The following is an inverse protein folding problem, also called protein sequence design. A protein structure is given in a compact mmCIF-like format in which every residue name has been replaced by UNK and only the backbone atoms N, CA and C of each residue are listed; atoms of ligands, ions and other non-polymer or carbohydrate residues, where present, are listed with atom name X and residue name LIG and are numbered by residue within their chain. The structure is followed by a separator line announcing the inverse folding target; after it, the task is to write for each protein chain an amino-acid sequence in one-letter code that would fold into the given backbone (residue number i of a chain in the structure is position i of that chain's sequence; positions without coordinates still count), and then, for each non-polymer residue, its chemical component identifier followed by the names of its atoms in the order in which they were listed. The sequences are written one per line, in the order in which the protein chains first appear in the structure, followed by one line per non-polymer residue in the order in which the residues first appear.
data_IF_338160776141
#
_entry.id   IF_338160776141
#
_cell.length_a   1.000
_cell.length_b   1.000
_cell.length_c   1.000
_cell.angle_alpha   90.00
_cell.angle_beta   90.00
_cell.angle_gamma   90.00
#
_symmetry.space_group_name_H-M   'P 1'
#
loop_
_entity.id
_entity.type
_entity.pdbx_description
1 polymer ?
#
# COMPACT_ATOMS: atom_id res chain seq x y z
N UNK A 1 -32.19 1.43 -3.79
CA UNK A 1 -31.04 1.04 -4.11
C UNK A 1 -30.00 0.83 -3.20
N UNK A 2 -29.67 0.01 -2.44
CA UNK A 2 -28.07 -0.15 -1.58
C UNK A 2 -27.35 0.86 -2.93
N UNK A 3 -25.83 1.74 -2.52
CA UNK A 3 -24.74 1.94 -3.03
C UNK A 3 -24.11 1.16 -3.99
N UNK A 4 -23.82 1.62 -5.13
CA UNK A 4 -23.11 0.05 -5.48
C UNK A 4 -21.73 -0.33 -4.69
N UNK A 5 -21.20 -1.42 -4.93
CA UNK A 5 -20.29 -1.89 -4.05
C UNK A 5 -18.75 -0.96 -4.24
N UNK A 6 -18.25 -0.30 -3.49
CA UNK A 6 -16.82 0.39 -4.09
C UNK A 6 -15.67 -0.42 -3.89
N UNK A 7 -14.89 0.01 -4.48
CA UNK A 7 -13.63 -0.62 -5.03
C UNK A 7 -12.58 0.54 -4.40
N UNK A 8 -11.75 0.65 -3.31
CA UNK A 8 -11.48 1.52 -2.76
C UNK A 8 -9.91 1.43 -2.92
N UNK A 9 -8.77 1.83 -3.26
CA UNK A 9 -7.51 1.63 -3.37
C UNK A 9 -6.90 3.03 -2.27
N UNK A 10 -6.08 2.65 -1.47
CA UNK A 10 -5.24 3.18 -0.42
C UNK A 10 -3.40 3.20 -1.10
N UNK A 11 -2.95 4.01 -1.10
CA UNK A 11 -1.75 4.21 -1.37
C UNK A 11 -0.67 3.62 -0.19
N UNK A 12 0.93 4.00 -0.67
CA UNK A 12 1.92 3.70 0.50
C UNK A 12 1.79 4.72 1.79
N UNK A 13 1.46 4.03 2.86
CA UNK A 13 1.45 4.53 4.27
C UNK A 13 2.67 4.79 4.83
N UNK A 14 3.43 4.05 4.85
CA UNK A 14 5.17 4.02 5.48
C UNK A 14 4.72 4.73 7.07
N UNK A 15 3.99 3.53 7.81
CA UNK A 15 4.18 3.69 9.48
C UNK A 15 3.04 4.63 9.79
N UNK A 16 2.72 5.71 8.85
CA UNK A 16 1.28 6.85 9.22
C UNK A 16 0.18 5.85 9.96
N UNK A 17 -0.03 5.35 10.83
CA UNK A 17 -1.33 5.42 11.65
C UNK A 17 -2.00 6.30 11.63
N UNK A 18 -1.85 7.39 11.68
CA UNK A 18 -2.80 8.58 12.04
C UNK A 18 -3.34 9.13 10.65
N UNK A 19 -2.81 9.29 9.77
CA UNK A 19 -3.15 9.39 8.52
C UNK A 19 -3.87 8.08 7.52
N UNK A 20 -3.48 6.72 8.10
CA UNK A 20 -4.21 5.35 8.24
C UNK A 20 -6.05 5.70 8.75
N UNK A 21 -6.05 6.12 10.13
CA UNK A 21 -7.33 6.00 10.59
C UNK A 21 -8.22 7.29 10.53
N UNK A 22 -7.66 8.48 10.05
CA UNK A 22 -8.43 9.13 9.80
C UNK A 22 -8.32 9.04 7.97
N UNK A 23 -8.47 8.55 7.06
CA UNK A 23 -8.36 8.49 6.10
C UNK A 23 -9.43 7.65 5.66
N UNK A 24 -9.40 6.63 6.42
CA UNK A 24 -10.55 5.19 6.93
C UNK A 24 -12.06 5.88 7.36
N UNK A 25 -11.62 6.86 8.32
CA UNK A 25 -13.14 7.69 9.09
C UNK A 25 -13.44 8.50 7.81
N UNK A 26 -12.96 9.20 7.10
CA UNK A 26 -13.48 10.39 5.98
C UNK A 26 -13.97 9.42 4.97
N UNK A 27 -13.44 7.84 4.41
CA UNK A 27 -14.11 7.06 3.43
C UNK A 27 -15.38 6.52 3.87
N UNK A 28 -15.57 6.34 5.68
CA UNK A 28 -16.16 5.37 5.88
C UNK A 28 -16.64 4.36 5.26
N UNK A 29 -16.28 2.92 5.25
CA UNK A 29 -16.08 1.60 4.76
C UNK A 29 -17.77 1.02 5.24
N UNK A 30 -17.91 0.36 4.79
CA UNK A 30 -19.01 -0.50 4.87
C UNK A 30 -18.98 -2.11 4.55
N UNK A 31 -19.42 -2.88 4.74
CA UNK A 31 -19.08 -4.10 4.57
C UNK A 31 -19.44 -5.00 3.29
N UNK A 32 -20.31 -4.27 2.40
CA UNK A 32 -20.00 -4.12 0.66
C UNK A 32 -19.10 -4.10 0.30
N UNK A 33 -18.30 -2.89 0.68
CA UNK A 33 -16.80 -2.62 0.41
C UNK A 33 -15.92 -3.03 0.17
N UNK A 34 -14.44 -3.04 -0.71
CA UNK A 34 -13.17 -4.10 -0.87
C UNK A 34 -12.26 -2.42 -0.66
N UNK A 35 -11.48 -2.87 0.12
CA UNK A 35 -10.68 -1.88 0.35
C UNK A 35 -9.38 -3.00 0.02
N UNK A 36 -8.46 -2.02 -0.78
CA UNK A 36 -7.27 -2.23 -1.21
C UNK A 36 -6.24 -1.53 -0.73
N UNK A 37 -4.84 -2.11 -0.07
CA UNK A 37 -3.90 -1.54 0.74
C UNK A 37 -2.45 -1.80 -0.30
N UNK A 38 -2.23 -0.88 -0.72
CA UNK A 38 -1.10 -1.00 -2.24
C UNK A 38 0.51 -1.36 -1.90
N UNK A 39 0.42 -1.96 -0.63
CA UNK A 39 1.55 -2.14 0.07
C UNK A 39 2.49 -0.30 0.72
N UNK A 40 3.58 -0.84 1.12
CA UNK A 40 4.78 -0.07 1.73
C UNK A 40 4.17 0.04 3.15
N UNK A 41 3.69 -0.25 4.17
CA UNK A 41 2.85 -0.29 5.22
C UNK A 41 3.98 0.60 5.99
N UNK A 42 5.50 -0.09 6.31
CA UNK A 42 6.34 -0.06 7.35
C UNK A 42 7.29 0.86 6.82
N UNK A 43 8.04 1.23 7.35
CA UNK A 43 9.32 2.05 7.82
C UNK A 43 8.84 3.36 7.56
N UNK A 44 9.66 4.78 7.58
CA UNK A 44 9.74 5.86 7.39
C UNK A 44 9.04 6.56 8.59
N UNK A 45 7.73 6.01 8.72
CA UNK A 45 7.27 6.99 9.49
C UNK A 45 7.14 5.92 11.13
N UNK A 46 6.36 7.26 12.46
CA UNK A 46 6.77 6.19 13.61
C UNK A 46 5.89 5.35 14.54
N UNK A 47 5.15 4.72 13.21
CA UNK A 47 3.62 4.19 14.08
C UNK A 47 3.72 2.47 13.00
N UNK A 48 4.68 1.88 12.11
CA UNK A 48 4.14 0.94 11.29
C UNK A 48 3.72 -0.36 12.29
N UNK A 49 4.19 -0.38 13.33
CA UNK A 49 4.01 -1.53 14.35
C UNK A 49 2.10 -0.88 14.46
N UNK A 50 1.45 0.50 14.40
CA UNK A 50 0.00 0.12 14.66
C UNK A 50 -0.27 0.54 13.55
N UNK A 51 0.23 0.63 12.15
CA UNK A 51 -0.58 0.75 11.40
C UNK A 51 -0.92 -1.45 10.34
N UNK A 52 0.30 -1.94 10.79
CA UNK A 52 -0.04 -3.65 10.90
C UNK A 52 -1.04 -3.88 11.79
N UNK A 53 -1.14 -3.77 13.00
CA UNK A 53 -2.36 -3.68 13.68
C UNK A 53 -3.64 -3.54 13.27
N UNK A 54 -3.98 -2.36 12.73
CA UNK A 54 -5.15 -1.31 12.04
C UNK A 54 -5.16 -2.71 11.24
N UNK A 55 -4.70 -2.76 9.77
CA UNK A 55 -4.80 -3.59 8.76
C UNK A 55 -4.75 -4.69 8.97
N UNK A 56 -4.13 -5.84 9.94
CA UNK A 56 -4.41 -6.85 10.15
C UNK A 56 -6.02 -7.42 10.51
N UNK A 57 -7.00 -6.34 11.26
CA UNK A 57 -8.27 -6.40 11.95
C UNK A 57 -9.22 -5.83 10.77
N UNK A 58 -8.64 -5.33 9.54
CA UNK A 58 -9.84 -4.80 9.01
C UNK A 58 -11.12 -5.90 8.01
N UNK A 59 -10.62 -7.05 7.99
CA UNK A 59 -11.21 -8.43 7.31
C UNK A 59 -12.47 -8.34 8.18
N UNK A 60 -12.44 -7.79 9.63
CA UNK A 60 -13.34 -8.37 10.76
C UNK A 60 -15.09 -7.49 10.19
N UNK A 61 -14.52 -6.23 9.72
CA UNK A 61 -15.61 -4.61 9.22
C UNK A 61 -15.72 -5.16 7.72
N UNK A 62 -15.15 -5.56 6.71
CA UNK A 62 -15.42 -5.16 5.78
C UNK A 62 -14.17 -5.86 4.60
N UNK A 63 -14.42 -6.44 3.49
CA UNK A 63 -13.30 -7.06 2.44
C UNK A 63 -11.94 -6.19 2.80
N UNK A 64 -10.89 -6.64 3.15
CA UNK A 64 -9.13 -6.06 2.58
C UNK A 64 -8.86 -7.27 2.26
N UNK A 65 -7.64 -6.63 0.98
CA UNK A 65 -6.74 -6.95 -0.31
C UNK A 65 -5.80 -6.15 0.53
N UNK A 66 -4.99 -6.67 0.62
CA UNK A 66 -3.38 -6.47 1.36
C UNK A 66 -2.31 -7.19 -0.07
N UNK A 67 -1.43 -5.56 -0.66
CA UNK A 67 -0.97 -6.27 -1.47
C UNK A 67 0.45 -5.90 -1.01
N UNK A 68 1.81 -6.66 -1.34
CA UNK A 68 3.01 -6.74 -1.06
C UNK A 68 3.69 -5.64 -1.36
N UNK A 69 4.00 -4.52 -0.63
CA UNK A 69 5.34 -3.48 -1.06
C UNK A 69 6.77 -4.03 -0.81
N UNK A 70 7.97 -3.40 -1.39
CA UNK A 70 9.20 -4.14 -1.32
C UNK A 70 9.34 -3.36 0.31
N UNK A 71 9.37 -2.55 0.66
CA UNK A 71 9.94 -2.34 1.89
C UNK A 71 9.38 -3.12 2.71
N UNK A 72 7.73 -3.37 2.33
CA UNK A 72 7.20 -5.05 3.32
C UNK A 72 8.05 -6.30 3.02
N UNK A 73 8.46 -6.46 1.93
CA UNK A 73 9.37 -7.73 1.62
C UNK A 73 10.88 -7.74 2.23
N UNK A 74 11.25 -6.20 2.18
CA UNK A 74 12.56 -6.53 2.83
C UNK A 74 12.36 -6.84 4.48
N UNK A 75 11.23 -6.40 4.40
CA UNK A 75 11.20 -6.36 6.10
C UNK A 75 10.72 -8.19 6.84
N UNK A 76 9.90 -8.89 5.76
CA UNK A 76 9.86 -10.43 5.61
C UNK A 76 11.15 -10.78 5.71
N UNK A 77 12.04 -10.39 4.79
CA UNK A 77 13.45 -11.21 4.39
C UNK A 77 14.48 -11.16 5.76
N UNK A 78 14.21 -9.57 6.02
CA UNK A 78 15.25 -9.94 7.44
C UNK A 78 14.98 -10.52 8.86
N UNK A 79 13.82 -10.83 8.42
CA UNK A 79 13.24 -11.82 9.96
C UNK A 79 14.28 -13.08 10.26
N UNK A 80 14.99 -13.44 9.07
CA UNK A 80 15.98 -14.73 8.98
C UNK A 80 16.86 -14.54 8.52
N UNK A 81 17.57 -13.37 7.91
CA UNK A 81 18.56 -13.07 7.05
C UNK A 81 19.51 -11.79 7.86
N UNK A 82 20.30 -11.81 9.21
CA UNK A 82 21.10 -10.62 8.87
C UNK A 82 21.55 -9.28 8.13
N UNK A 83 21.70 -10.25 6.99
CA UNK A 83 22.40 -9.43 5.61
C UNK A 83 21.16 -8.64 5.40
N UNK A 84 19.87 -9.33 5.02
CA UNK A 84 18.61 -8.09 5.06
C UNK A 84 18.41 -7.36 6.03
N UNK A 85 18.59 -7.72 7.02
CA UNK A 85 18.18 -6.97 8.67
C UNK A 85 18.68 -5.70 8.09
N UNK A 86 20.33 -5.61 7.76
CA UNK A 86 21.22 -4.45 7.77
C UNK A 86 20.38 -3.95 6.74
N UNK A 87 20.44 -4.26 4.81
CA UNK A 87 19.54 -3.52 4.38
C UNK A 87 18.33 -2.75 4.20
N UNK A 88 17.27 -3.49 4.92
CA UNK A 88 16.70 -2.78 5.60
C UNK A 88 16.63 -1.66 6.53
N UNK A 89 17.01 -1.88 7.55
CA UNK A 89 17.44 -0.86 8.33
C UNK A 89 17.83 0.53 8.03
N UNK A 90 18.62 0.57 6.73
CA UNK A 90 18.84 1.74 5.62
C UNK A 90 17.77 2.28 5.07
N UNK A 91 16.84 1.51 5.04
CA UNK A 91 15.45 1.92 4.09
C UNK A 91 14.54 2.64 5.08
N UNK A 92 14.94 2.42 6.37
CA UNK A 92 13.69 3.14 7.52
C UNK A 92 13.57 1.77 8.51
N UNK A 93 13.95 0.72 8.56
CA UNK A 93 13.77 -0.37 9.36
C UNK A 93 13.95 -0.03 11.01
N UNK A 94 14.37 0.98 10.92
CA UNK A 94 14.73 1.27 12.74
C UNK A 94 13.60 1.96 13.19
N UNK A 95 12.61 2.86 12.54
CA UNK A 95 11.47 3.92 12.64
C UNK A 95 10.24 2.54 12.66
N UNK A 96 10.42 1.49 11.94
CA UNK A 96 9.54 0.24 12.22
C UNK A 96 9.64 -0.74 13.56
N UNK A 97 11.26 -0.92 13.61
CA UNK A 97 11.66 -1.13 15.36
C UNK A 97 10.86 -0.55 16.49
N UNK A 98 11.30 0.20 16.08
CA UNK A 98 11.16 1.80 17.45
C UNK A 98 9.89 1.86 17.76
N UNK A 99 8.72 1.59 16.76
CA UNK A 99 7.08 1.82 16.74
C UNK A 99 7.07 0.53 17.69
N UNK A 100 7.05 -0.34 17.86
CA UNK A 100 7.27 -1.45 19.02
C UNK A 100 7.29 -0.95 20.42
N UNK A 101 8.54 -0.65 20.71
CA UNK A 101 9.04 -0.15 21.91
C UNK A 101 10.54 0.18 21.57
N UNK A 102 10.60 1.31 22.59
CA UNK A 102 12.28 1.74 22.80
C UNK A 102 13.45 0.77 22.70
N UNK A 103 14.36 0.96 21.48
CA UNK A 103 15.69 -0.31 21.37
C UNK A 103 14.89 -1.26 21.05
N UNK A 104 13.28 -1.22 20.26
CA UNK A 104 13.20 -3.40 20.12
C UNK A 104 14.19 -3.99 19.00
N UNK A 105 14.09 -5.23 19.26
CA UNK A 105 14.36 -5.71 18.04
C UNK A 105 13.91 -6.28 16.88
N UNK A 106 14.23 -6.89 16.13
CA UNK A 106 13.37 -7.96 14.87
C UNK A 106 12.68 -8.62 15.77
N UNK A 107 13.25 -9.52 16.67
CA UNK A 107 12.63 -11.02 17.61
C UNK A 107 11.45 -9.81 18.31
N UNK A 108 11.10 -8.94 18.70
CA UNK A 108 9.97 -8.01 19.86
C UNK A 108 9.32 -7.68 18.67
N UNK A 109 8.77 -8.09 17.51
CA UNK A 109 7.72 -8.28 16.27
C UNK A 109 7.15 -9.30 16.53
N UNK A 110 5.32 -8.91 17.10
CA UNK A 110 4.65 -10.08 17.26
C UNK A 110 4.45 -11.20 16.00
N UNK A 111 4.22 -12.16 16.19
CA UNK A 111 4.10 -13.21 14.97
C UNK A 111 2.90 -12.98 14.16
N UNK A 112 1.94 -12.19 14.35
CA UNK A 112 0.86 -11.88 13.95
C UNK A 112 0.91 -10.95 12.85
N UNK A 113 1.95 -10.03 12.71
CA UNK A 113 2.07 -8.83 11.78
C UNK A 113 3.24 -9.39 10.99
N UNK A 114 4.20 -10.77 11.27
CA UNK A 114 4.87 -11.24 9.93
C UNK A 114 3.76 -12.21 9.22
N UNK A 115 2.51 -12.40 10.00
CA UNK A 115 1.74 -13.33 9.43
C UNK A 115 0.61 -12.81 8.29
N UNK A 116 0.60 -11.61 8.80
CA UNK A 116 -0.08 -11.02 8.17
C UNK A 116 0.70 -9.74 6.47
N UNK A 117 1.95 -9.68 6.92
CA UNK A 117 2.58 -9.38 5.69
C UNK A 117 2.55 -10.62 5.01
N UNK A 118 2.99 -11.65 5.23
CA UNK A 118 3.61 -13.26 4.57
C UNK A 118 2.26 -13.32 3.58
N UNK A 119 0.96 -13.01 4.01
CA UNK A 119 -0.09 -13.48 3.65
C UNK A 119 -0.75 -12.07 2.47
N UNK A 120 0.07 -11.31 2.50
CA UNK A 120 0.11 -9.88 1.66
C UNK A 120 0.09 -10.65 -0.09
N UNK A 121 -0.66 -10.44 -0.83
CA UNK A 121 -0.97 -10.60 -2.65
C UNK A 121 0.36 -9.55 -3.14
N UNK A 122 0.83 -10.87 -4.45
CA UNK A 122 1.49 -9.46 -5.32
C UNK A 122 0.65 -8.74 -6.23
N UNK A 123 -0.31 -9.79 -6.62
CA UNK A 123 -1.01 -8.91 -7.67
C UNK A 123 -2.78 -9.24 -6.79
N UNK A 124 -3.40 -8.11 -7.36
CA UNK A 124 -4.96 -8.47 -6.87
C UNK A 124 -5.74 -8.27 -8.28
N UNK A 125 -6.59 -9.03 -8.80
CA UNK A 125 -7.15 -8.98 -9.63
C UNK A 125 -9.18 -8.65 -9.97
N UNK A 126 -9.50 -7.77 -10.22
CA UNK A 126 -10.71 -7.65 -10.87
C UNK A 126 -11.16 -8.06 -12.01
N UNK A 127 -12.68 -7.79 -12.52
CA UNK A 127 -13.11 -7.38 -14.23
C UNK A 127 -12.65 -6.58 -14.62
N UNK A 128 -11.84 -5.59 -14.23
CA UNK A 128 -12.17 -4.36 -14.75
C UNK A 128 -10.79 -3.56 -14.67
N UNK A 129 -10.03 -4.23 -13.40
CA UNK A 129 -8.62 -4.02 -12.37
C UNK A 129 -8.20 -4.73 -11.96
N UNK A 130 -6.53 -4.21 -11.88
CA UNK A 130 -5.57 -5.04 -11.41
C UNK A 130 -4.31 -4.07 -10.06
N UNK A 131 -4.30 -4.87 -9.10
CA UNK A 131 -3.91 -4.11 -8.39
C UNK A 131 -2.62 -4.60 -8.48
N UNK A 132 -1.18 -4.61 -7.53
CA UNK A 132 -0.03 -4.22 -7.84
C UNK A 132 0.70 -3.49 -7.37
N UNK A 133 2.25 -3.47 -6.48
CA UNK A 133 2.47 -2.06 -5.35
C UNK A 133 3.30 -1.39 -6.85
N UNK A 134 4.37 -1.67 -7.58
CA UNK A 134 5.32 -0.53 -8.53
C UNK A 134 4.47 -0.37 -9.75
N UNK A 135 4.92 -1.49 -10.41
CA UNK A 135 5.07 -1.61 -11.87
C UNK A 135 4.57 -3.10 -12.45
N UNK A 136 4.44 -3.16 -13.83
CA UNK A 136 4.24 -4.36 -14.58
C UNK A 136 4.67 -4.73 -16.33
N UNK A 137 4.67 -5.94 -16.37
CA UNK A 137 4.94 -6.30 -17.93
C UNK A 137 3.99 -6.26 -18.38
N UNK A 138 3.55 -5.28 -19.19
CA UNK A 138 2.36 -5.17 -20.11
C UNK A 138 2.46 -6.22 -21.17
N UNK A 139 3.50 -7.07 -21.63
CA UNK A 139 2.72 -8.12 -22.27
C UNK A 139 2.55 -9.33 -21.84
N UNK A 140 2.99 -9.79 -20.47
CA UNK A 140 3.37 -11.40 -20.38
C UNK A 140 1.67 -11.68 -19.12
N UNK A 141 1.66 -12.57 -19.06
CA UNK A 141 0.15 -12.84 -18.59
C UNK A 141 0.46 -12.54 -16.77
N UNK A 142 -0.62 -12.45 -15.99
CA UNK A 142 -0.63 -12.10 -14.59
C UNK A 142 0.38 -12.94 -13.92
N UNK A 143 0.34 -14.40 -14.09
CA UNK A 143 1.21 -15.36 -13.37
C UNK A 143 2.65 -15.19 -13.87
N UNK A 144 3.20 -14.71 -14.56
CA UNK A 144 4.20 -14.60 -15.26
C UNK A 144 5.18 -13.09 -14.87
N UNK A 145 4.42 -12.21 -13.99
CA UNK A 145 5.08 -11.22 -13.67
C UNK A 145 6.08 -11.13 -13.03
N UNK A 146 7.31 -10.22 -13.50
CA UNK A 146 8.55 -10.00 -12.72
C UNK A 146 8.35 -9.90 -11.36
N UNK A 147 8.73 -10.33 -9.95
CA UNK A 147 8.18 -10.04 -8.95
C UNK A 147 9.22 -8.29 -8.50
N UNK A 148 10.31 -8.31 -9.22
CA UNK A 148 11.15 -6.86 -9.32
C UNK A 148 10.35 -5.54 -9.75
N UNK A 149 9.24 -6.10 -10.91
CA UNK A 149 8.96 -5.09 -11.45
C UNK A 149 7.73 -4.88 -10.73
N UNK A 150 7.04 -5.89 -10.39
CA UNK A 150 5.76 -5.81 -8.94
C UNK A 150 6.23 -5.25 -7.80
N UNK A 151 7.27 -4.45 -7.45
CA UNK A 151 7.50 -4.56 -6.49
C UNK A 151 8.60 -3.20 -6.35
N UNK A 152 9.42 -3.25 -7.07
CA UNK A 152 10.74 -2.37 -7.04
C UNK A 152 10.74 -1.21 -8.07
N UNK A 153 10.51 -1.40 -9.07
CA UNK A 153 10.68 -0.55 -10.56
C UNK A 153 9.61 0.46 -10.36
N UNK A 154 10.19 1.62 -10.28
CA UNK A 154 9.12 3.13 -10.55
C UNK A 154 8.54 2.77 -11.94
N UNK A 155 7.37 4.07 -12.27
CA UNK A 155 6.83 3.93 -13.16
C UNK A 155 7.39 5.07 -13.95
N UNK A 156 8.76 5.66 -13.57
CA UNK A 156 9.20 6.96 -14.24
C UNK A 156 10.89 5.81 -15.25
N UNK A 157 11.07 4.75 -14.17
CA UNK A 157 12.00 4.34 -14.42
C UNK A 157 11.68 2.85 -15.82
N UNK A 158 10.24 2.73 -16.01
CA UNK A 158 9.94 1.84 -16.94
C UNK A 158 8.57 2.79 -16.85
N UNK A 159 8.02 3.23 -17.85
CA UNK A 159 6.99 3.85 -18.23
C UNK A 159 6.10 2.77 -18.47
N UNK A 160 4.80 2.78 -17.80
CA UNK A 160 3.85 1.73 -18.44
C UNK A 160 3.48 1.48 -19.58
N UNK A 161 2.82 0.38 -20.53
CA UNK A 161 1.89 0.59 -21.23
C UNK A 161 0.57 -0.23 -20.86
N UNK A 162 -0.30 -0.15 -21.62
CA UNK A 162 -1.68 -0.59 -21.70
C UNK A 162 -1.48 -2.58 -21.58
N UNK A 163 -2.00 -2.86 -20.38
CA UNK A 163 -1.65 -4.40 -20.44
C UNK A 163 -2.42 -5.13 -21.74
N UNK A 164 -1.85 -6.78 -21.97
CA UNK A 164 -2.63 -7.62 -22.59
C UNK A 164 -3.99 -8.13 -22.22
N UNK A 165 -4.38 -7.98 -20.74
CA UNK A 165 -5.60 -7.83 -20.54
C UNK A 165 -6.98 -6.83 -21.04
N UNK A 166 -5.99 -5.42 -21.43
CA UNK A 166 -7.31 -4.44 -21.51
C UNK A 166 -7.37 -3.57 -19.78
N UNK A 167 -7.31 -4.32 -18.97
CA UNK A 167 -7.43 -4.01 -17.65
C UNK A 167 -6.58 -2.84 -17.10
N UNK A 168 -7.23 -2.01 -15.94
CA UNK A 168 -6.20 -0.69 -15.60
C UNK A 168 -5.74 -1.32 -14.52
N UNK A 169 -4.21 -0.52 -14.16
CA UNK A 169 -3.47 -1.33 -12.86
C UNK A 169 -3.55 0.38 -12.63
N UNK A 170 -3.85 -0.82 -11.15
CA UNK A 170 -3.76 0.48 -9.60
C UNK A 170 -2.51 0.10 -8.91
N UNK A 171 -1.27 1.37 -8.79
CA UNK A 171 -0.22 1.04 -8.19
C UNK A 171 0.47 2.64 -6.92
N UNK A 172 1.29 1.87 -6.26
CA UNK A 172 1.66 2.73 -5.64
C UNK A 172 3.13 2.86 -5.86
N UNK A 173 3.82 3.03 -4.74
CA UNK A 173 5.59 3.29 -5.11
C UNK A 173 6.49 4.34 -5.66
N UNK A 174 5.68 4.88 -6.15
CA UNK A 174 6.24 5.90 -6.97
C UNK A 174 5.42 7.13 -6.33
N UNK A 175 6.09 8.09 -5.47
CA UNK A 175 5.38 9.26 -4.81
C UNK A 175 5.35 10.38 -5.77
N UNK A 176 4.57 10.79 -5.43
CA UNK A 176 4.08 12.51 -6.88
C UNK A 176 2.77 13.01 -6.34
N UNK A 177 2.09 13.51 -7.69
CA UNK A 177 0.54 13.62 -8.08
C UNK A 177 -0.18 12.24 -8.03
N UNK A 178 -1.23 12.31 -7.96
CA UNK A 178 -1.82 11.17 -8.36
C UNK A 178 -2.14 11.12 -9.84
N UNK A 179 -1.23 9.97 -10.56
CA UNK A 179 -1.31 9.93 -11.88
C UNK A 179 -2.10 8.77 -12.40
N UNK A 180 -2.84 9.30 -13.73
CA UNK A 180 -3.98 8.81 -14.24
C UNK A 180 -3.17 8.43 -15.95
N UNK A 181 -2.91 7.52 -16.01
CA UNK A 181 -2.36 7.38 -17.54
C UNK A 181 -3.00 6.47 -18.26
N UNK A 182 -4.37 6.34 -17.87
CA UNK A 182 -5.66 5.32 -18.68
C UNK A 182 -5.82 4.24 -18.25
N UNK A 183 -4.69 3.50 -18.24
CA UNK A 183 -4.40 2.21 -18.36
C UNK A 183 -3.42 2.06 -17.04
N UNK A 184 -2.91 2.94 -15.94
CA UNK A 184 -2.29 2.79 -14.95
C UNK A 184 -2.83 3.68 -14.25
N UNK A 185 -2.66 3.58 -12.97
CA UNK A 185 -3.00 5.18 -12.20
C UNK A 185 -2.01 4.55 -11.02
N UNK A 186 -1.24 5.85 -10.40
CA UNK A 186 -0.25 6.01 -9.11
C UNK A 186 -1.09 6.83 -8.07
N UNK A 187 -1.21 6.08 -7.18
CA UNK A 187 -2.01 6.61 -5.77
C UNK A 187 -1.06 6.86 -4.68
N UNK A 188 0.42 6.51 -5.15
CA UNK A 188 1.72 6.78 -4.36
C UNK A 188 1.66 8.72 -4.28
N UNK A 189 1.21 9.20 -3.23
CA UNK A 189 1.19 10.97 -3.21
C UNK A 189 2.55 11.45 -1.78
N UNK A 190 3.23 10.21 -1.35
CA UNK A 190 4.35 10.58 -0.38
C UNK A 190 4.17 10.81 1.28
N UNK A 191 3.12 9.86 1.61
CA UNK A 191 2.64 9.63 2.76
C UNK A 191 4.26 9.95 3.61
N UNK A 192 4.78 8.79 3.23
CA UNK A 192 6.13 8.81 3.85
C UNK A 192 7.49 9.49 3.76
N UNK A 193 6.48 10.79 3.16
CA UNK A 193 7.95 11.55 3.03
C UNK A 193 7.68 13.21 2.91
N UNK A 194 6.57 13.35 3.85
CA UNK A 194 5.82 14.23 3.70
C UNK A 194 5.34 15.20 3.27
N UNK A 195 4.47 13.99 2.29
CA UNK A 195 3.39 14.44 1.54
C UNK A 195 1.68 13.76 2.03
N UNK A 196 0.98 13.24 1.42
CA UNK A 196 -0.47 12.71 1.55
C UNK A 196 -0.63 11.65 1.33
N UNK A 197 -1.67 11.35 2.74
CA UNK A 197 -1.99 9.48 1.87
C UNK A 197 -3.12 9.79 0.81
N UNK A 198 -3.57 9.12 0.20
CA UNK A 198 -4.44 8.92 -0.67
C UNK A 198 -5.39 7.93 -1.13
N UNK A 199 -6.57 8.05 -0.74
CA UNK A 199 -7.21 6.74 -1.09
C UNK A 199 -8.04 7.69 -2.89
N UNK A 200 -8.53 6.13 -3.38
CA UNK A 200 -9.41 6.67 -4.71
C UNK A 200 -10.50 5.27 -4.85
N UNK A 201 -11.56 5.47 -4.74
CA UNK A 201 -12.69 4.65 -5.55
C UNK A 201 -12.03 4.74 -7.04
N UNK A 202 -11.54 3.44 -7.68
CA UNK A 202 -11.16 2.96 -8.69
C UNK A 202 -12.05 3.48 -9.79
N UNK A 203 -13.92 3.11 -9.17
CA UNK A 203 -14.40 2.69 -10.60
C UNK A 203 -15.15 4.34 -10.49
N UNK A 204 -15.12 4.71 -9.56
CA UNK A 204 -16.26 7.11 -9.27
C UNK A 204 -15.01 7.64 -9.48
N UNK A 205 -13.45 7.25 -9.50
CA UNK A 205 -12.80 8.38 -9.25
C UNK A 205 -12.65 9.11 -8.06
N UNK A 206 -13.71 9.12 -7.21
CA UNK A 206 -13.86 9.68 -6.00
C UNK A 206 -12.13 9.67 -5.08
N UNK A 207 -11.79 10.69 -4.58
CA UNK A 207 -10.61 11.26 -4.41
C UNK A 207 -10.98 10.71 -2.21
N UNK A 208 -10.25 10.80 -1.98
CA UNK A 208 -9.80 11.07 -0.25
C UNK A 208 -8.42 11.27 0.22
N UNK A 209 -8.16 12.76 1.04
CA UNK A 209 -6.59 12.72 0.79
C UNK A 209 -6.62 13.15 2.47
N UNK A 210 -5.56 13.16 3.02
CA UNK A 210 -4.97 13.26 4.13
C UNK A 210 -3.76 13.33 4.61
N UNK A 211 -3.08 14.35 5.79
CA UNK A 211 -1.62 14.61 5.62
C UNK A 211 -1.08 13.68 6.31
N UNK A 212 0.34 13.41 6.68
CA UNK A 212 0.85 12.33 6.94
C UNK A 212 0.30 12.47 8.45
N UNK A 213 0.19 13.53 9.71
CA UNK A 213 -0.61 13.86 10.50
C UNK A 213 -2.06 13.59 10.89
N UNK A 214 -2.69 13.15 9.75
CA UNK A 214 -4.19 12.33 9.54
C UNK A 214 -5.05 14.08 9.01
N UNK A 215 -4.37 14.85 9.10
CA UNK A 215 -5.62 16.03 8.90
C UNK A 215 -6.20 16.40 7.46
N UNK A 216 -7.23 16.06 7.09
CA UNK A 216 -8.12 15.84 5.64
C UNK A 216 -7.80 17.21 4.94
N UNK A 217 -7.20 16.43 3.40
CA UNK A 217 -7.08 17.92 3.09
C UNK A 217 -8.34 18.28 1.71
N UNK A 218 -8.80 19.47 1.99
CA UNK A 218 -9.91 20.16 1.92
C UNK A 218 -9.43 20.36 0.32
N UNK A 219 -10.10 19.52 -0.75
CA UNK A 219 -9.94 19.86 -2.12
C UNK A 219 -11.08 21.30 -2.24
N UNK A 220 -10.28 22.26 -2.53
CA UNK A 220 -11.92 23.04 -3.54
C UNK A 220 -12.18 22.94 -4.57
N UNK A 221 -13.31 22.74 -4.98
CA UNK A 221 -14.30 21.77 -6.01
C UNK A 221 -14.37 23.25 -6.75
#
# INVERSE_FOLDING_TARGET
MPPPERLIAIGDIHGHAAALLSLLELIQPTTEDTIVTLGDYVNRGPKSGQVLEILSSLDQAYRHIAILGNHDDMMLESRNDPHAEGRWMYQGGDFTLESYALQAAITDVPDHHWDFLAACLPIFETDQFIFTHANYCWYSQLSEQPSRLLRWTAIEEEPPQAHVSGKTFIVGHSPGEIRDLGFCRCLDTGCGLGGVLTAMDVTSRQIWQVTEAGIPVMRHV
#
